data_IF_388528382123
#
_entry.id   IF_388528382123
#
_cell.length_a   1.000
_cell.length_b   1.000
_cell.length_c   1.000
_cell.angle_alpha   90.00
_cell.angle_beta   90.00
_cell.angle_gamma   90.00
#
_symmetry.space_group_name_H-M   'P 1'
#
loop_
_entity.id
_entity.type
_entity.pdbx_description
1 polymer ?
#
# COMPACT_ATOMS: atom_id res chain seq x y z
N UNK A 1 2.20 -6.99 14.61
CA UNK A 1 2.84 -8.24 14.70
C UNK A 1 1.84 -8.96 15.55
N UNK A 2 0.85 -9.42 16.24
CA UNK A 2 0.79 -10.14 17.37
C UNK A 2 -0.90 -10.15 17.16
N UNK A 3 -1.63 -8.85 17.27
CA UNK A 3 -3.37 -9.06 17.61
C UNK A 3 -4.00 -8.91 16.16
N UNK A 4 -3.23 -9.16 15.03
CA UNK A 4 -4.21 -9.18 13.68
C UNK A 4 -5.40 -9.95 13.63
N UNK A 5 -5.82 -10.88 14.16
CA UNK A 5 -7.12 -11.92 14.18
C UNK A 5 -8.12 -11.08 15.45
N UNK A 6 -7.24 -9.87 15.93
CA UNK A 6 -8.53 -9.20 17.03
C UNK A 6 -9.32 -8.26 16.84
N UNK A 7 -8.79 -7.24 15.56
CA UNK A 7 -9.97 -6.93 14.87
C UNK A 7 -11.12 -7.51 13.95
N UNK A 8 -11.92 -6.90 14.77
CA UNK A 8 -13.53 -7.67 13.96
C UNK A 8 -14.01 -7.41 12.62
N UNK A 9 -14.90 -8.46 12.03
CA UNK A 9 -14.77 -8.41 10.66
C UNK A 9 -15.80 -7.74 10.14
N UNK A 10 -16.52 -6.83 10.77
CA UNK A 10 -17.44 -6.00 10.67
C UNK A 10 -16.89 -4.55 10.75
N UNK A 11 -15.65 -4.58 11.06
CA UNK A 11 -14.77 -3.39 10.97
C UNK A 11 -14.10 -2.91 9.65
N UNK A 12 -13.24 -4.46 9.39
CA UNK A 12 -12.73 -4.80 7.84
C UNK A 12 -13.73 -4.21 6.86
N UNK A 13 -15.45 -5.11 7.03
CA UNK A 13 -15.68 -4.82 5.98
C UNK A 13 -15.91 -2.96 5.83
N UNK A 14 -16.35 -2.29 6.79
CA UNK A 14 -16.71 -1.44 6.78
C UNK A 14 -15.47 -0.35 6.55
N UNK A 15 -13.99 -0.28 6.63
CA UNK A 15 -12.66 0.15 6.40
C UNK A 15 -12.86 -0.56 5.14
N UNK A 16 -13.26 -1.50 4.17
CA UNK A 16 -12.66 -2.02 2.42
C UNK A 16 -13.50 -1.47 1.70
N UNK A 17 -15.37 -1.32 2.22
CA UNK A 17 -15.72 -0.30 1.41
C UNK A 17 -15.44 0.78 1.17
N UNK A 18 -14.87 1.39 2.69
CA UNK A 18 -14.65 3.29 2.52
C UNK A 18 -13.07 3.30 2.03
N UNK A 19 -12.41 2.39 1.41
CA UNK A 19 -11.23 2.29 0.33
C UNK A 19 -11.99 2.02 -0.85
N UNK A 20 -12.57 1.21 -1.22
CA UNK A 20 -13.22 1.17 -2.49
C UNK A 20 -14.06 2.56 -2.80
N UNK A 21 -14.43 3.52 -1.88
CA UNK A 21 -15.44 4.22 -2.41
C UNK A 21 -14.72 5.61 -2.70
N UNK A 22 -13.25 5.13 -2.32
CA UNK A 22 -12.30 6.30 -2.39
C UNK A 22 -11.40 7.01 -1.38
N UNK A 23 -11.66 6.24 0.28
CA UNK A 23 -10.57 6.49 1.25
C UNK A 23 -9.21 6.40 0.83
N UNK A 24 -8.29 6.81 1.14
CA UNK A 24 -6.83 6.29 0.86
C UNK A 24 -6.23 5.74 2.23
N UNK A 25 -5.59 4.74 2.16
CA UNK A 25 -5.08 3.48 3.49
C UNK A 25 -3.58 3.60 3.15
N UNK A 26 -2.61 4.10 4.34
CA UNK A 26 -1.65 3.77 4.30
C UNK A 26 -1.47 2.57 5.21
N UNK A 27 -0.45 2.06 4.75
CA UNK A 27 -0.40 0.36 5.34
C UNK A 27 1.60 0.14 5.84
N UNK A 28 1.73 0.05 7.31
CA UNK A 28 3.38 0.02 7.58
C UNK A 28 3.27 -1.08 8.00
N UNK A 29 4.21 -1.79 7.67
CA UNK A 29 5.35 -2.65 8.32
C UNK A 29 4.27 -3.68 8.84
N UNK A 30 4.48 -4.38 10.27
CA UNK A 30 3.63 -5.60 10.02
C UNK A 30 2.36 -5.30 10.19
N UNK A 31 1.80 -3.74 9.57
CA UNK A 31 -0.12 -4.03 8.75
C UNK A 31 0.16 -4.63 7.52
N UNK A 32 1.23 -5.27 6.72
CA UNK A 32 1.04 -6.50 5.18
C UNK A 32 0.30 -7.58 6.06
N UNK A 33 -0.07 -7.89 7.51
CA UNK A 33 -0.71 -9.20 7.88
C UNK A 33 -1.84 -8.74 7.95
N UNK A 34 -2.07 -7.29 8.57
CA UNK A 34 -4.15 -7.30 8.52
C UNK A 34 -4.64 -7.42 7.90
N UNK A 35 -5.81 -7.85 8.17
CA UNK A 35 -7.26 -8.91 8.05
C UNK A 35 -7.39 -7.16 6.72
N UNK A 36 -7.17 -6.15 6.81
CA UNK A 36 -7.30 -5.36 5.53
C UNK A 36 -7.00 -5.05 4.48
N UNK A 37 -5.51 -5.34 4.83
CA UNK A 37 -4.21 -5.35 3.56
C UNK A 37 -4.85 -6.76 2.93
N UNK A 38 -4.39 -7.70 3.48
CA UNK A 38 -5.01 -8.68 3.24
C UNK A 38 -5.94 -9.31 2.11
N UNK A 39 -7.09 -8.47 2.70
CA UNK A 39 -8.62 -8.63 1.75
C UNK A 39 -8.59 -7.64 0.92
N UNK A 40 -8.08 -6.75 0.71
CA UNK A 40 -7.81 -5.86 -0.33
C UNK A 40 -6.38 -6.57 -1.38
N UNK A 41 -5.25 -7.67 -0.79
CA UNK A 41 -4.48 -7.44 -2.25
C UNK A 41 -5.27 -9.29 -2.37
N UNK A 42 -5.84 -9.92 -1.77
CA UNK A 42 -6.51 -11.26 -2.05
C UNK A 42 -5.40 -12.40 -2.49
N UNK A 43 -4.02 -12.51 -1.33
CA UNK A 43 -3.20 -13.23 -1.07
C UNK A 43 -2.73 -13.63 0.31
N UNK A 44 -2.01 -14.10 0.39
CA UNK A 44 -1.41 -13.93 2.10
C UNK A 44 -0.74 -12.97 2.65
N UNK A 45 0.19 -12.52 1.85
CA UNK A 45 0.77 -11.08 2.18
C UNK A 45 1.51 -11.71 3.18
N UNK A 46 2.21 -13.14 2.87
CA UNK A 46 3.71 -13.44 3.30
C UNK A 46 5.13 -13.32 3.34
N UNK A 47 5.57 -12.86 3.70
CA UNK A 47 6.94 -13.01 3.43
C UNK A 47 7.90 -13.47 4.26
N UNK A 48 9.45 -13.72 4.35
CA UNK A 48 10.74 -14.37 4.70
C UNK A 48 10.66 -13.03 5.95
N UNK A 49 11.21 -13.44 6.96
CA UNK A 49 11.94 -12.20 8.16
C UNK A 49 12.60 -12.67 8.87
N UNK A 50 13.27 -11.79 9.51
CA UNK A 50 14.27 -12.18 10.63
C UNK A 50 14.60 -10.84 11.02
N UNK A 51 14.01 -11.27 13.00
CA UNK A 51 14.73 -9.91 13.90
C UNK A 51 15.97 -9.94 14.09
N UNK A 52 16.59 -9.37 13.29
CA UNK A 52 18.30 -9.34 13.59
C UNK A 52 18.40 -7.72 14.08
N UNK A 53 19.58 -6.98 13.59
CA UNK A 53 20.33 -5.96 13.56
C UNK A 53 21.01 -5.41 12.09
N UNK A 54 20.11 -6.07 10.85
CA UNK A 54 20.48 -5.56 9.69
C UNK A 54 20.23 -3.93 9.60
N UNK A 55 21.27 -3.80 9.13
CA UNK A 55 20.95 -2.35 8.04
C UNK A 55 20.18 -2.66 6.87
N UNK A 56 19.30 -1.80 6.94
CA UNK A 56 18.51 -1.48 5.64
C UNK A 56 18.76 0.02 4.59
N UNK A 57 18.84 -0.22 3.45
CA UNK A 57 18.97 0.66 2.09
C UNK A 57 17.82 0.42 1.78
N UNK A 58 17.30 1.42 1.61
CA UNK A 58 15.78 1.80 1.13
C UNK A 58 16.06 2.58 0.27
N UNK A 59 16.15 1.99 -1.82
CA UNK A 59 16.48 2.74 -2.76
C UNK A 59 15.00 2.78 -3.20
N UNK A 60 15.11 4.47 -3.65
CA UNK A 60 14.21 5.22 -4.56
C UNK A 60 13.97 4.67 -5.85
N UNK A 61 13.02 3.72 -6.35
CA UNK A 61 13.11 3.35 -7.62
C UNK A 61 12.03 3.86 -8.74
N UNK A 62 11.49 4.48 -8.33
CA UNK A 62 10.25 5.87 -9.03
C UNK A 62 10.59 6.99 -8.53
N UNK A 63 12.08 7.98 -9.18
CA UNK A 63 12.45 9.25 -8.84
C UNK A 63 10.94 10.25 -8.75
N UNK A 64 10.25 10.31 -9.84
CA UNK A 64 9.08 11.29 -10.32
C UNK A 64 8.01 11.43 -9.37
N UNK A 65 8.29 10.11 -8.53
CA UNK A 65 6.83 9.57 -7.28
C UNK A 65 6.41 10.91 -6.46
N UNK A 66 4.84 11.26 -6.20
CA UNK A 66 4.60 11.73 -5.20
C UNK A 66 5.50 11.73 -4.09
N UNK A 67 5.44 10.79 -3.81
CA UNK A 67 5.99 9.98 -2.41
C UNK A 67 7.45 10.27 -1.80
N UNK A 68 8.10 10.32 -3.03
CA UNK A 68 9.61 10.66 -2.65
C UNK A 68 10.03 11.93 -3.10
N UNK A 69 8.81 12.95 -2.79
CA UNK A 69 9.27 14.29 -3.02
C UNK A 69 10.23 14.65 -1.87
N UNK A 70 11.47 15.20 -1.94
CA UNK A 70 12.59 15.89 -1.05
C UNK A 70 13.04 14.46 -0.36
N UNK A 71 13.11 13.15 -0.86
CA UNK A 71 13.74 12.16 -0.33
C UNK A 71 15.00 12.29 -1.40
N UNK A 72 16.53 11.82 -1.27
CA UNK A 72 17.26 11.32 -2.07
C UNK A 72 17.40 10.11 -2.72
N UNK A 73 18.26 9.44 -2.88
CA UNK A 73 18.30 8.45 -3.83
C UNK A 73 17.97 6.74 -2.91
N UNK A 74 18.10 6.98 -1.78
CA UNK A 74 17.81 6.26 -0.79
C UNK A 74 18.09 6.36 1.10
N UNK A 75 17.33 6.10 1.50
CA UNK A 75 17.36 6.19 2.91
C UNK A 75 17.77 4.61 3.45
N UNK A 76 18.94 5.30 4.58
CA UNK A 76 19.64 4.36 5.12
C UNK A 76 18.90 4.41 6.63
N UNK A 77 18.37 2.91 6.88
CA UNK A 77 18.18 2.64 8.70
C UNK A 77 19.40 1.80 8.97
N UNK A 78 20.25 2.44 10.53
CA UNK A 78 21.46 1.54 10.94
C UNK A 78 21.15 0.12 11.18
N UNK A 79 19.66 0.02 11.91
CA UNK A 79 18.96 -1.74 12.97
C UNK A 79 17.65 -1.41 12.39
N UNK A 80 17.33 -2.59 11.61
CA UNK A 80 15.57 -3.11 11.32
C UNK A 80 15.11 -4.05 11.08
N UNK A 81 14.65 -5.11 11.25
CA UNK A 81 13.84 -6.09 10.83
C UNK A 81 13.86 -6.59 9.70
N UNK A 82 14.68 -7.53 8.80
CA UNK A 82 14.55 -7.93 7.68
C UNK A 82 13.08 -7.76 7.38
N UNK A 83 12.67 -7.99 6.10
CA UNK A 83 11.78 -8.50 5.17
C UNK A 83 12.53 -8.85 4.09
N UNK A 84 11.89 -10.07 3.28
CA UNK A 84 12.68 -10.70 2.28
C UNK A 84 11.83 -11.25 1.42
N UNK A 85 11.62 -10.94 0.34
CA UNK A 85 11.23 -11.46 -1.21
C UNK A 85 11.15 -13.29 -0.86
N UNK A 86 10.46 -13.57 -1.56
CA UNK A 86 8.86 -13.41 -1.99
C UNK A 86 8.18 -12.90 -0.57
N UNK A 87 7.04 -11.66 -1.51
CA UNK A 87 6.41 -11.26 -0.79
C UNK A 87 4.94 -11.44 -1.50
N UNK A 88 4.19 -12.23 -0.86
CA UNK A 88 3.08 -12.79 -1.47
C UNK A 88 1.50 -11.67 -1.33
N UNK A 89 2.00 -10.87 -2.78
CA UNK A 89 1.17 -9.46 -2.57
C UNK A 89 1.07 -9.84 -4.25
N UNK A 90 -0.04 -9.09 -4.58
CA UNK A 90 -0.05 -8.70 -6.53
C UNK A 90 0.85 -8.00 -7.04
N UNK A 91 1.07 -7.47 -8.23
CA UNK A 91 2.34 -6.88 -8.51
C UNK A 91 1.87 -5.56 -8.06
N UNK A 92 2.57 -4.71 -7.90
CA UNK A 92 1.99 -3.15 -7.33
C UNK A 92 1.91 -2.35 -8.68
N UNK A 93 0.81 -1.81 -8.49
CA UNK A 93 0.77 -0.55 -9.45
C UNK A 93 1.49 -0.22 -9.88
N UNK A 94 2.47 0.24 -8.65
CA UNK A 94 3.59 1.40 -9.04
C UNK A 94 4.17 0.67 -7.62
N UNK A 95 5.94 0.45 -8.22
CA UNK A 95 6.73 0.04 -7.28
C UNK A 95 7.80 1.57 -7.23
N UNK A 96 7.27 2.09 -5.49
CA UNK A 96 8.42 3.29 -6.00
C UNK A 96 9.57 3.31 -4.60
N UNK A 97 9.89 1.57 -4.22
CA UNK A 97 11.20 1.85 -3.11
C UNK A 97 11.73 0.33 -3.17
N UNK A 98 12.43 -0.03 -2.98
CA UNK A 98 13.25 -1.54 -3.23
C UNK A 98 14.11 -1.41 -1.79
N UNK A 99 13.78 -1.97 -1.05
CA UNK A 99 15.11 -2.51 0.33
C UNK A 99 16.63 -2.99 0.16
N UNK A 100 17.65 -3.42 0.41
CA UNK A 100 18.66 -3.75 0.21
C UNK A 100 18.72 -3.97 2.04
N UNK A 101 18.90 -5.61 2.44
CA UNK A 101 19.44 -6.13 3.92
C UNK A 101 20.93 -6.35 3.89
N UNK A 102 21.32 -6.45 5.28
CA UNK A 102 22.82 -6.51 5.15
C UNK A 102 23.09 -7.95 4.88
N UNK A 103 22.21 -8.93 5.11
CA UNK A 103 21.58 -10.74 4.87
C UNK A 103 21.54 -10.80 3.74
N UNK A 104 21.80 -9.85 2.75
CA UNK A 104 21.76 -9.84 1.46
C UNK A 104 20.37 -10.29 0.64
N UNK A 105 19.68 -10.09 1.64
CA UNK A 105 17.72 -10.35 0.74
C UNK A 105 17.17 -8.49 0.63
N UNK A 106 16.41 -8.69 -0.73
CA UNK A 106 15.75 -7.47 -0.82
C UNK A 106 14.25 -7.64 -0.62
N UNK A 107 13.82 -6.42 -0.78
CA UNK A 107 12.45 -5.93 -0.37
C UNK A 107 11.56 -5.26 -0.97
N UNK A 108 10.23 -4.97 -1.79
CA UNK A 108 9.65 -4.38 -2.92
C UNK A 108 9.09 -3.48 -1.18
N UNK A 109 9.76 -2.39 -1.05
CA UNK A 109 9.18 -2.03 0.53
C UNK A 109 8.66 -0.55 0.65
N UNK A 110 8.45 -0.52 -0.82
CA UNK A 110 7.47 0.87 -1.16
C UNK A 110 6.24 0.60 -2.14
N UNK A 111 5.33 0.24 -2.05
CA UNK A 111 4.12 -0.16 -3.06
C UNK A 111 2.63 0.56 -3.16
N UNK A 112 2.70 0.67 -4.00
CA UNK A 112 1.37 1.74 -4.01
C UNK A 112 0.50 0.44 -5.33
N UNK A 113 -1.21 1.02 -4.52
CA UNK A 113 -2.40 -0.04 -5.63
C UNK A 113 -3.36 0.46 -5.14
N UNK A 114 -4.32 0.62 -6.49
CA UNK A 114 -5.33 1.13 -6.51
C UNK A 114 -6.53 -0.27 -6.23
N UNK A 115 -7.88 -0.16 -5.68
CA UNK A 115 -8.74 -0.45 -5.20
C UNK A 115 -9.91 -0.05 -5.57
N UNK A 116 -11.11 0.14 -6.13
CA UNK A 116 -11.97 0.57 -6.72
C UNK A 116 -11.41 2.27 -6.67
N UNK A 117 -12.05 3.59 -6.30
CA UNK A 117 -11.12 4.66 -6.29
C UNK A 117 -10.45 5.27 -5.04
N UNK A 118 -9.93 3.54 -4.41
CA UNK A 118 -9.11 3.97 -3.11
C UNK A 118 -7.73 3.95 -3.66
N UNK A 119 -6.74 4.64 -2.90
CA UNK A 119 -5.19 4.55 -2.86
C UNK A 119 -4.68 4.03 -1.89
N UNK A 120 -3.40 3.09 -2.30
CA UNK A 120 -3.20 2.35 -0.98
C UNK A 120 -1.65 2.45 -0.88
N UNK A 121 -0.93 2.88 -0.02
CA UNK A 121 0.58 2.70 0.16
C UNK A 121 0.96 2.13 1.00
N UNK A 122 1.81 0.54 0.69
CA UNK A 122 2.40 -0.22 1.90
C UNK A 122 4.00 0.28 2.24
N UNK A 123 4.41 0.96 3.29
CA UNK A 123 5.65 0.79 3.55
C UNK A 123 6.22 0.52 4.65
N UNK A 124 7.27 -0.85 4.56
CA UNK A 124 8.09 -0.98 5.24
C UNK A 124 8.25 -0.92 6.63
N UNK A 125 8.74 -0.06 6.47
CA UNK A 125 9.88 0.58 8.09
C UNK A 125 8.67 0.48 9.17
N UNK A 126 9.45 -0.05 10.66
CA UNK A 126 8.40 0.71 11.44
C UNK A 126 8.18 -0.90 12.73
N UNK A 127 9.70 -1.43 12.96
CA UNK A 127 9.70 -2.50 13.67
C UNK A 127 9.57 -1.93 15.23
N UNK A 128 9.03 -2.67 15.94
CA UNK A 128 8.43 -1.72 17.61
C UNK A 128 9.53 -1.50 18.61
N UNK A 129 10.80 -2.05 18.03
CA UNK A 129 11.79 -2.42 18.95
C UNK A 129 13.29 -1.40 18.65
N UNK A 130 12.73 -0.83 17.42
CA UNK A 130 13.61 0.44 16.83
C UNK A 130 13.03 1.74 16.19
N UNK A 131 13.51 3.05 16.87
CA UNK A 131 13.30 4.40 16.89
C UNK A 131 13.36 4.58 15.42
N UNK A 132 12.44 3.80 14.65
CA UNK A 132 12.76 3.75 12.94
C UNK A 132 11.90 5.37 12.71
N UNK A 133 10.13 5.33 13.47
CA UNK A 133 9.84 6.43 13.40
C UNK A 133 10.58 7.45 14.01
N UNK A 134 11.27 7.97 14.70
CA UNK A 134 12.05 9.26 14.62
C UNK A 134 12.61 9.33 14.07
N UNK A 135 13.25 8.84 12.69
CA UNK A 135 13.92 9.02 11.30
C UNK A 135 12.65 10.53 10.62
N UNK A 136 13.51 11.49 10.07
CA UNK A 136 12.64 12.46 9.37
C UNK A 136 12.42 12.08 8.04
N UNK A 137 12.86 11.06 7.24
CA UNK A 137 13.22 10.89 6.32
C UNK A 137 11.70 9.70 6.22
N UNK A 138 11.29 9.13 6.91
CA UNK A 138 10.79 7.96 7.27
C UNK A 138 9.47 8.55 7.59
N UNK A 139 9.76 9.55 8.47
CA UNK A 139 8.14 10.81 8.67
C UNK A 139 7.62 10.88 7.22
N UNK A 140 8.58 11.61 6.56
CA UNK A 140 7.93 12.59 5.42
C UNK A 140 8.07 11.38 4.50
N UNK A 141 8.44 10.01 4.07
CA UNK A 141 7.54 9.36 2.78
C UNK A 141 6.14 9.00 3.62
N UNK A 142 6.07 8.45 4.90
CA UNK A 142 4.84 8.39 5.61
C UNK A 142 3.48 9.59 5.10
N UNK A 143 4.08 10.81 5.04
CA UNK A 143 3.19 12.19 5.30
C UNK A 143 2.99 12.21 3.80
N UNK A 144 3.89 11.75 2.77
CA UNK A 144 3.32 12.38 1.25
C UNK A 144 2.75 11.13 0.78
N UNK A 145 3.07 10.01 1.51
CA UNK A 145 2.12 8.72 1.00
C UNK A 145 0.41 9.05 1.60
N UNK A 146 0.32 9.54 2.55
CA UNK A 146 -0.30 10.47 3.00
C UNK A 146 -1.12 11.48 2.06
N UNK A 147 -0.54 12.35 1.65
CA UNK A 147 -1.11 12.94 0.63
C UNK A 147 -1.51 12.52 -0.71
N UNK A 148 -0.47 11.89 -1.01
CA UNK A 148 -0.54 11.27 -2.26
C UNK A 148 -1.98 10.10 -2.60
N UNK A 149 -2.11 9.62 -1.51
CA UNK A 149 -3.24 8.62 -0.84
C UNK A 149 -4.73 9.40 -0.61
N UNK A 150 -4.19 10.75 -0.94
CA UNK A 150 -5.70 11.70 -0.81
C UNK A 150 -7.05 11.23 -1.69
N UNK A 151 -8.70 11.10 -1.29
CA UNK A 151 -9.43 10.79 -2.44
C UNK A 151 -9.34 12.05 -3.45
N UNK A 152 -9.67 11.61 -4.51
CA UNK A 152 -10.13 12.52 -5.39
C UNK A 152 -11.45 12.16 -5.60
N UNK A 153 -12.10 13.99 -6.31
CA UNK A 153 -13.09 13.88 -6.51
C UNK A 153 -13.49 13.99 -7.95
N UNK A 154 -13.37 12.53 -8.57
CA UNK A 154 -13.96 11.82 -9.61
C UNK A 154 -15.07 11.40 -9.48
N UNK A 155 -15.49 11.02 -10.85
CA UNK A 155 -17.03 10.34 -10.78
C UNK A 155 -17.50 9.13 -9.65
N UNK A 156 -18.63 9.31 -9.33
CA UNK A 156 -18.31 7.94 -8.39
C UNK A 156 -19.20 6.79 -9.70
N UNK A 157 -18.17 5.20 -9.86
CA UNK A 157 -18.51 4.37 -10.21
C UNK A 157 -19.86 3.87 -10.17
N UNK A 158 -20.56 3.88 -10.99
CA UNK A 158 -22.14 3.04 -10.96
C UNK A 158 -21.91 1.92 -12.00
N UNK A 159 -22.63 0.84 -11.14
CA UNK A 159 -22.87 -0.69 -12.28
C UNK A 159 -24.20 -1.22 -11.43
N UNK A 160 -24.39 -2.05 -12.62
CA UNK A 160 -25.57 -2.48 -12.63
C UNK A 160 -26.80 -1.86 -13.29
N UNK A 161 -28.29 -2.08 -12.90
CA UNK A 161 -29.48 -1.36 -14.08
C UNK A 161 -29.53 0.63 -13.26
N UNK A 162 -29.00 0.65 -13.96
CA UNK A 162 -28.99 2.41 -13.39
C UNK A 162 -29.54 3.34 -14.60
N UNK A 163 -31.11 4.12 -14.10
CA UNK A 163 -31.42 5.34 -15.37
C UNK A 163 -29.65 5.53 -16.15
N UNK A 164 -28.93 5.98 -15.73
CA UNK A 164 -27.94 6.32 -16.40
C UNK A 164 -27.88 5.67 -17.28
N UNK A 165 -27.96 4.24 -17.50
CA UNK A 165 -27.68 3.64 -18.16
C UNK A 165 -28.38 3.55 -19.66
N UNK A 166 -29.22 4.68 -19.49
CA UNK A 166 -29.94 4.90 -21.02
C UNK A 166 -29.19 5.00 -22.14
N UNK A 167 -29.23 4.78 -23.49
CA UNK A 167 -28.98 4.85 -24.40
C UNK A 167 -28.48 6.38 -24.59
N UNK A 168 -26.88 6.81 -24.68
CA UNK A 168 -26.25 7.98 -24.55
C UNK A 168 -26.72 8.49 -26.00
N UNK A 169 -26.53 7.54 -26.67
CA UNK A 169 -27.04 7.56 -28.23
C UNK A 169 -28.36 7.60 -28.98
N UNK A 170 -29.18 7.44 -29.76
CA UNK A 170 -29.98 6.72 -30.34
C UNK A 170 -29.44 4.91 -30.87
N UNK A 171 -30.13 3.83 -30.26
CA UNK A 171 -30.12 2.49 -30.49
C UNK A 171 -29.89 2.53 -32.06
N UNK A 172 -29.23 1.62 -32.87
CA UNK A 172 -30.15 1.15 -34.12
C UNK A 172 -31.40 0.36 -34.22
N UNK A 173 -32.50 0.43 -35.34
CA UNK A 173 -33.36 0.12 -35.22
C UNK A 173 -33.07 -1.52 -34.78
N UNK A 174 -33.98 -2.24 -33.79
CA UNK A 174 -34.13 -3.72 -33.65
C UNK A 174 -34.46 -4.42 -34.93
N UNK A 175 -33.73 -5.27 -35.92
CA UNK A 175 -33.74 -5.99 -36.59
C UNK A 175 -34.83 -6.66 -36.32
N UNK A 176 -36.23 -6.88 -37.16
CA UNK A 176 -37.35 -7.76 -37.28
C UNK A 176 -36.99 -9.20 -37.34
#
# INVERSE_FOLDING_TARGET
>A
HKAHGAVADDIVDRVQRRVLDGMGLVVLHSGHHSKIFKRLMGTTANLKWREATDKERIWVVQPGHPIVEGIDEYIELPREEMYGEFFDIPQPDELVMISWFTGGEVFRSGCCFFRGRGKIFYFRPGHESYPTYFNPEIRKVIANGVRWARPVDGPAPFSGVHPANAPLEPLPPEND
#
